data_IF_066988443293
#
_entry.id   IF_066988443293
#
_cell.length_a   1.000
_cell.length_b   1.000
_cell.length_c   1.000
_cell.angle_alpha   90.00
_cell.angle_beta   90.00
_cell.angle_gamma   90.00
#
_symmetry.space_group_name_H-M   'P 1'
#
loop_
_entity.id
_entity.type
_entity.pdbx_description
1 polymer ?
#
# COMPACT_ATOMS: atom_id res chain seq x y z
N UNK A 1 -25.62 11.52 -59.06
CA UNK A 1 -26.32 10.01 -58.82
C UNK A 1 -25.85 9.33 -57.36
N UNK A 2 -26.68 9.38 -56.40
CA UNK A 2 -26.44 8.26 -55.52
C UNK A 2 -27.37 6.77 -55.94
N UNK A 3 -26.49 5.94 -55.15
CA UNK A 3 -26.87 4.92 -54.82
C UNK A 3 -26.07 3.91 -56.28
N UNK A 4 -26.47 2.32 -56.56
CA UNK A 4 -25.60 1.42 -57.17
C UNK A 4 -24.50 1.96 -58.42
N UNK A 5 -25.72 3.41 -59.28
CA UNK A 5 -25.20 4.05 -60.41
C UNK A 5 -23.96 4.83 -60.43
N UNK A 6 -23.46 5.39 -59.13
CA UNK A 6 -22.27 5.78 -58.76
C UNK A 6 -21.03 4.78 -59.07
N UNK A 7 -20.46 5.22 -59.47
CA UNK A 7 -18.68 4.74 -59.81
C UNK A 7 -17.96 4.54 -58.17
N UNK A 8 -18.55 5.49 -57.05
CA UNK A 8 -17.84 5.84 -55.75
C UNK A 8 -18.70 4.88 -54.61
N UNK A 9 -20.04 4.01 -55.39
CA UNK A 9 -20.70 3.20 -54.48
C UNK A 9 -19.84 2.01 -53.93
N UNK A 10 -19.70 1.83 -53.18
CA UNK A 10 -18.76 0.89 -52.16
C UNK A 10 -19.43 -0.38 -51.74
N UNK A 11 -21.26 -0.30 -52.19
CA UNK A 11 -21.99 -1.53 -51.36
C UNK A 11 -22.72 -1.06 -50.44
N UNK A 12 -24.13 -1.73 -50.36
CA UNK A 12 -25.27 -1.27 -49.29
C UNK A 12 -24.88 -1.84 -48.08
N UNK A 13 -25.87 -1.47 -47.22
CA UNK A 13 -25.60 -2.32 -45.74
C UNK A 13 -25.67 -3.90 -45.47
N UNK A 14 -24.85 -4.21 -44.71
CA UNK A 14 -24.49 -5.55 -44.45
C UNK A 14 -25.25 -6.04 -43.55
N UNK A 15 -26.07 -7.48 -43.26
CA UNK A 15 -26.53 -7.61 -42.20
C UNK A 15 -25.24 -7.97 -41.27
N UNK A 16 -25.20 -8.24 -39.58
CA UNK A 16 -24.43 -8.70 -38.99
C UNK A 16 -24.82 -9.28 -37.73
N UNK A 17 -24.27 -10.12 -36.98
CA UNK A 17 -24.78 -10.79 -36.02
C UNK A 17 -24.32 -10.31 -34.69
N UNK A 18 -24.95 -9.66 -33.67
CA UNK A 18 -24.46 -8.97 -32.43
C UNK A 18 -23.68 -9.83 -31.98
N UNK A 19 -22.58 -9.95 -30.89
CA UNK A 19 -21.77 -10.71 -30.62
C UNK A 19 -22.49 -10.58 -28.77
N UNK A 20 -23.37 -10.12 -28.21
CA UNK A 20 -23.62 -10.25 -27.05
C UNK A 20 -25.03 -10.66 -27.32
N UNK A 21 -26.16 -9.96 -27.93
CA UNK A 21 -27.70 -10.65 -27.69
C UNK A 21 -28.27 -11.22 -28.59
N UNK A 22 -27.19 -11.98 -30.06
CA UNK A 22 -27.18 -12.79 -31.02
C UNK A 22 -28.44 -11.88 -31.66
N UNK A 23 -28.77 -10.44 -31.71
CA UNK A 23 -29.79 -9.85 -32.86
C UNK A 23 -28.89 -9.69 -34.08
N UNK A 24 -29.39 -9.79 -35.35
CA UNK A 24 -28.98 -9.65 -36.63
C UNK A 24 -28.98 -7.67 -36.28
N UNK A 25 -28.49 -6.94 -37.03
CA UNK A 25 -28.56 -5.56 -37.44
C UNK A 25 -27.51 -5.09 -38.72
N UNK A 26 -28.07 -4.47 -39.42
CA UNK A 26 -27.36 -3.53 -40.56
C UNK A 26 -26.42 -2.41 -40.27
N UNK A 27 -25.44 -2.98 -41.07
CA UNK A 27 -24.02 -2.22 -41.04
C UNK A 27 -23.25 -1.63 -42.54
N UNK A 28 -22.88 -0.32 -42.93
CA UNK A 28 -22.13 -0.27 -44.14
C UNK A 28 -20.90 -1.29 -44.09
N UNK A 29 -20.67 -2.25 -45.30
CA UNK A 29 -19.62 -2.80 -45.50
C UNK A 29 -18.14 -1.33 -44.86
N UNK A 30 -18.09 -0.61 -45.04
CA UNK A 30 -16.86 0.11 -44.24
C UNK A 30 -16.82 -0.33 -42.50
N UNK A 31 -17.87 -0.24 -41.73
CA UNK A 31 -17.86 -0.60 -40.15
C UNK A 31 -17.41 -1.60 -40.21
N UNK A 32 -17.66 -3.11 -41.12
CA UNK A 32 -17.75 -4.31 -40.86
C UNK A 32 -16.15 -4.35 -41.47
N UNK A 33 -15.49 -4.13 -41.84
CA UNK A 33 -13.88 -3.68 -42.04
C UNK A 33 -13.04 -3.15 -40.89
N UNK A 34 -14.34 -2.33 -40.30
CA UNK A 34 -13.32 -2.11 -38.57
C UNK A 34 -13.84 -3.06 -37.85
N UNK A 35 -14.34 -4.19 -37.71
CA UNK A 35 -15.33 -4.92 -37.10
C UNK A 35 -15.86 -4.42 -35.96
N UNK A 36 -17.16 -3.66 -36.72
CA UNK A 36 -18.19 -3.76 -36.02
C UNK A 36 -18.49 -4.96 -35.44
N UNK A 37 -19.23 -5.51 -34.16
CA UNK A 37 -19.53 -6.13 -33.78
C UNK A 37 -20.78 -6.62 -32.56
N UNK A 38 -21.42 -4.98 -32.64
CA UNK A 38 -22.61 -5.23 -31.36
C UNK A 38 -23.98 -3.99 -32.20
N UNK A 39 -24.79 -4.39 -32.15
CA UNK A 39 -26.37 -3.70 -32.63
C UNK A 39 -26.36 -1.93 -31.74
N UNK A 40 -25.59 -2.11 -30.95
CA UNK A 40 -25.86 -0.88 -29.85
C UNK A 40 -25.05 -0.68 -28.89
N UNK A 41 -24.40 0.41 -28.46
CA UNK A 41 -24.07 1.13 -27.13
C UNK A 41 -23.85 0.49 -26.36
N UNK A 42 -25.11 -0.17 -25.49
CA UNK A 42 -25.57 -0.78 -24.84
C UNK A 42 -24.86 -2.21 -24.67
N UNK A 43 -24.87 -3.13 -25.86
CA UNK A 43 -24.51 -4.68 -26.17
C UNK A 43 -23.03 -4.38 -25.71
N UNK A 44 -22.59 -2.68 -26.33
CA UNK A 44 -20.69 -3.05 -26.47
C UNK A 44 -20.76 -2.79 -25.30
N UNK A 45 -21.23 -1.68 -24.23
CA UNK A 45 -20.90 -1.54 -22.58
C UNK A 45 -20.96 -3.12 -21.90
N UNK A 46 -22.13 -3.74 -22.00
CA UNK A 46 -22.20 -4.95 -21.68
C UNK A 46 -21.39 -5.93 -22.19
N UNK A 47 -20.91 -6.30 -23.33
CA UNK A 47 -19.61 -7.24 -23.67
C UNK A 47 -18.18 -6.19 -22.93
N UNK A 48 -18.01 -5.06 -22.43
CA UNK A 48 -16.86 -4.68 -21.48
C UNK A 48 -16.55 -4.69 -20.45
N UNK A 49 -18.01 -5.29 -19.55
CA UNK A 49 -18.41 -5.15 -18.67
C UNK A 49 -17.54 -5.88 -17.54
N UNK A 50 -16.00 -5.93 -16.78
CA UNK A 50 -15.58 -6.83 -15.76
C UNK A 50 -16.07 -7.29 -15.03
N UNK A 51 -16.38 -8.86 -14.92
CA UNK A 51 -16.80 -9.23 -13.94
C UNK A 51 -15.71 -9.60 -12.59
N UNK A 52 -16.31 -8.98 -11.44
CA UNK A 52 -15.75 -9.09 -10.12
C UNK A 52 -14.89 -10.36 -9.99
N UNK A 53 -14.15 -11.14 -9.39
CA UNK A 53 -13.47 -12.03 -8.95
C UNK A 53 -13.86 -11.67 -7.29
N UNK A 54 -14.22 -13.05 -6.65
CA UNK A 54 -14.07 -13.47 -5.16
C UNK A 54 -12.54 -13.95 -4.68
N UNK A 55 -12.04 -13.23 -3.52
CA UNK A 55 -11.18 -13.54 -3.09
C UNK A 55 -10.88 -14.14 -1.59
N UNK A 56 -10.24 -15.10 -0.69
CA UNK A 56 -10.31 -15.19 0.24
C UNK A 56 -9.02 -13.81 1.33
N UNK A 57 -9.47 -13.39 2.48
CA UNK A 57 -8.32 -12.33 2.92
C UNK A 57 -7.36 -13.63 3.63
N UNK A 58 -5.97 -13.03 2.96
CA UNK A 58 -5.18 -13.69 4.08
C UNK A 58 -5.09 -13.97 5.67
N UNK A 59 -5.72 -13.13 6.08
CA UNK A 59 -5.53 -12.31 7.50
C UNK A 59 -6.55 -12.66 8.67
N UNK A 60 -8.14 -12.59 8.02
CA UNK A 60 -8.90 -13.32 8.98
C UNK A 60 -10.01 -13.95 8.01
N UNK A 61 -9.58 -14.63 6.90
CA UNK A 61 -10.37 -15.44 5.97
C UNK A 61 -11.92 -15.15 5.54
N UNK A 62 -11.99 -13.67 5.42
CA UNK A 62 -13.28 -13.11 4.87
C UNK A 62 -13.29 -13.54 3.45
N UNK A 63 -14.40 -14.00 2.59
CA UNK A 63 -14.72 -13.89 1.52
C UNK A 63 -15.05 -12.24 1.11
N UNK A 64 -14.28 -12.26 -0.47
CA UNK A 64 -14.58 -10.67 -0.38
C UNK A 64 -14.13 -10.91 -2.22
N UNK A 65 -15.05 -9.40 -2.59
CA UNK A 65 -15.03 -9.35 -4.04
C UNK A 65 -13.84 -8.26 -5.21
N UNK A 66 -13.11 -7.95 -5.63
CA UNK A 66 -12.37 -7.48 -6.67
C UNK A 66 -12.07 -7.44 -7.99
N UNK A 67 -12.47 -6.08 -8.58
CA UNK A 67 -11.85 -6.04 -10.09
C UNK A 67 -10.60 -6.62 -10.05
N UNK A 68 -10.06 -7.43 -11.34
CA UNK A 68 -8.95 -8.19 -11.95
C UNK A 68 -8.02 -7.02 -11.72
N UNK A 69 -8.32 -5.82 -12.24
CA UNK A 69 -7.26 -4.48 -12.81
C UNK A 69 -6.69 -3.87 -11.33
N UNK A 70 -7.65 -4.04 -10.06
CA UNK A 70 -7.33 -4.09 -9.06
C UNK A 70 -6.28 -4.96 -8.25
N UNK A 71 -6.68 -6.57 -8.78
CA UNK A 71 -5.59 -7.50 -8.34
C UNK A 71 -3.93 -7.47 -9.10
N UNK A 72 -4.24 -7.09 -10.25
CA UNK A 72 -3.11 -6.60 -11.30
C UNK A 72 -2.52 -5.48 -10.29
N UNK A 73 -3.27 -4.11 -10.49
CA UNK A 73 -2.10 -3.28 -9.55
C UNK A 73 -1.38 -3.31 -8.07
N UNK A 74 -1.86 -4.61 -7.66
CA UNK A 74 -1.62 -4.97 -6.45
C UNK A 74 -0.81 -5.85 -6.44
N UNK A 75 -0.27 -6.50 -7.20
CA UNK A 75 0.45 -7.36 -8.23
C UNK A 75 1.91 -6.55 -8.71
N UNK A 76 2.19 -5.91 -9.26
CA UNK A 76 2.84 -4.55 -9.68
C UNK A 76 3.36 -3.89 -8.98
N UNK A 77 2.29 -3.72 -7.65
CA UNK A 77 3.73 -2.53 -6.59
C UNK A 77 3.19 -3.32 -5.69
N UNK A 78 3.44 -4.33 -5.53
CA UNK A 78 4.19 -5.68 -4.43
C UNK A 78 3.70 -5.76 -3.05
N UNK A 79 1.84 -5.78 -3.17
CA UNK A 79 1.57 -6.21 -2.24
C UNK A 79 0.19 -7.12 -2.62
N UNK A 80 -0.53 -8.05 -1.38
CA UNK A 80 -1.31 -8.81 -1.72
C UNK A 80 -2.52 -8.47 -1.88
N UNK A 81 -3.57 -8.87 -3.12
CA UNK A 81 -4.42 -8.47 -3.39
C UNK A 81 -5.53 -9.18 -2.74
N UNK A 82 -4.98 -10.45 -1.54
CA UNK A 82 -5.63 -11.26 -1.32
C UNK A 82 -5.90 -10.12 0.71
N UNK A 83 -6.33 -9.33 0.79
CA UNK A 83 -6.70 -8.43 1.85
C UNK A 83 -8.03 -7.67 1.73
N UNK A 84 -9.12 -7.86 2.57
CA UNK A 84 -10.21 -7.47 2.77
C UNK A 84 -10.62 -5.79 2.99
N UNK A 85 -9.60 -5.38 3.86
CA UNK A 85 -9.32 -3.74 4.67
C UNK A 85 -8.76 -3.30 4.82
N UNK A 86 -8.54 -2.50 5.57
CA UNK A 86 -7.40 -1.21 5.51
C UNK A 86 -6.56 -2.14 6.65
N UNK A 87 -7.08 -2.69 7.44
CA UNK A 87 -6.91 -2.81 9.00
C UNK A 87 -6.08 -4.67 8.45
N UNK A 88 -6.30 -5.47 7.86
CA UNK A 88 -6.03 -6.34 7.30
C UNK A 88 -4.47 -6.38 6.58
N UNK A 89 -5.04 -5.42 5.36
CA UNK A 89 -3.58 -4.94 4.88
C UNK A 89 -2.30 -4.04 5.91
N UNK A 90 -3.08 -3.32 7.16
CA UNK A 90 -1.87 -3.18 7.57
C UNK A 90 -1.04 -4.66 8.91
N UNK A 91 -2.20 -5.43 8.99
CA UNK A 91 -1.50 -6.34 9.33
C UNK A 91 -0.61 -7.84 8.85
N UNK A 92 -0.86 -7.69 7.26
CA UNK A 92 0.03 -8.40 6.79
C UNK A 92 1.63 -7.53 6.43
N UNK A 93 0.85 -5.67 6.72
CA UNK A 93 2.10 -5.35 6.30
C UNK A 93 3.26 -5.33 7.60
N UNK A 94 2.49 -5.30 8.48
CA UNK A 94 3.65 -5.52 9.80
C UNK A 94 4.20 -6.70 10.01
N UNK A 95 3.71 -8.24 9.51
CA UNK A 95 4.37 -9.42 9.52
C UNK A 95 5.64 -9.22 8.47
N UNK A 96 4.94 -8.81 7.38
CA UNK A 96 6.03 -8.91 6.14
C UNK A 96 7.63 -7.42 6.25
N UNK A 97 7.32 -6.91 7.54
CA UNK A 97 8.36 -6.11 8.18
C UNK A 97 9.00 -6.03 9.57
N UNK A 98 8.62 -7.20 9.93
CA UNK A 98 9.10 -7.07 11.01
C UNK A 98 9.77 -8.66 11.66
N UNK A 99 11.05 -8.11 12.14
CA UNK A 99 11.79 -9.70 12.51
C UNK A 99 11.76 -10.76 11.37
N UNK A 100 11.62 -12.18 11.87
CA UNK A 100 12.00 -12.81 10.14
C UNK A 100 11.11 -12.55 8.39
N UNK A 101 10.11 -11.97 9.21
CA UNK A 101 9.29 -11.25 7.89
C UNK A 101 10.09 -9.98 7.05
N UNK A 102 10.89 -9.33 7.60
CA UNK A 102 11.94 -8.03 6.92
C UNK A 102 13.05 -9.12 6.43
N UNK A 103 13.17 -8.85 5.31
CA UNK A 103 14.29 -9.01 4.42
C UNK A 103 15.87 -8.56 4.81
N UNK A 104 15.61 -7.36 5.43
CA UNK A 104 16.91 -6.79 6.09
C UNK A 104 17.27 -7.26 7.58
N UNK A 105 16.60 -8.05 7.88
CA UNK A 105 16.34 -8.62 9.81
C UNK A 105 17.47 -9.47 9.56
N UNK A 106 18.39 -9.53 10.66
CA UNK A 106 20.04 -10.38 10.58
C UNK A 106 19.93 -11.25 11.79
N UNK A 107 18.91 -11.64 12.24
CA UNK A 107 18.45 -12.74 13.22
C UNK A 107 18.69 -12.21 14.76
N UNK A 108 18.65 -10.56 14.68
CA UNK A 108 18.50 -9.87 16.06
C UNK A 108 19.84 -9.53 16.41
N UNK A 109 20.91 -9.72 15.72
CA UNK A 109 22.59 -9.32 15.64
C UNK A 109 22.67 -7.78 16.62
N UNK A 110 21.56 -7.29 17.05
CA UNK A 110 21.59 -5.76 18.33
C UNK A 110 22.35 -6.46 19.40
N UNK A 111 23.87 -5.92 19.46
CA UNK A 111 24.74 -6.24 20.81
C UNK A 111 23.60 -5.84 22.13
N UNK A 112 23.71 -6.33 22.90
CA UNK A 112 22.93 -6.53 24.17
C UNK A 112 23.11 -5.29 25.37
N UNK A 113 24.22 -4.36 25.42
CA UNK A 113 24.04 -3.19 25.76
C UNK A 113 23.78 -2.03 25.04
N UNK A 114 23.52 -2.28 23.81
CA UNK A 114 22.43 -1.35 22.70
C UNK A 114 21.08 -1.68 23.34
N UNK A 115 20.50 -2.91 23.09
CA UNK A 115 19.21 -3.40 23.60
C UNK A 115 19.36 -2.95 24.95
N UNK A 116 19.72 -2.97 25.95
CA UNK A 116 19.80 -2.42 27.48
C UNK A 116 19.65 -0.69 27.40
N UNK A 117 20.05 -0.21 26.43
CA UNK A 117 20.05 1.56 26.27
C UNK A 117 18.77 2.21 25.61
N UNK A 118 18.62 1.13 24.75
CA UNK A 118 17.64 1.65 23.59
C UNK A 118 16.33 0.77 24.33
N UNK A 119 16.43 0.45 25.43
CA UNK A 119 14.94 -0.24 26.24
C UNK A 119 14.30 1.18 26.76
N UNK A 120 12.87 0.88 27.27
CA UNK A 120 11.85 1.51 27.52
C UNK A 120 12.34 1.83 29.18
N UNK A 121 12.92 1.34 29.93
CA UNK A 121 13.38 0.98 31.40
C UNK A 121 14.42 2.04 31.50
N UNK A 122 15.46 2.03 30.30
CA UNK A 122 16.40 3.14 29.93
C UNK A 122 16.26 4.61 29.48
N UNK A 123 15.05 4.77 28.88
CA UNK A 123 14.39 5.84 28.40
C UNK A 123 13.49 6.39 29.91
N UNK A 124 12.60 5.43 30.44
CA UNK A 124 12.18 5.81 31.69
C UNK A 124 12.94 6.05 32.77
N UNK A 125 13.63 6.00 32.82
CA UNK A 125 15.10 6.25 33.97
C UNK A 125 15.58 7.35 33.33
N UNK A 126 15.88 7.42 32.41
CA UNK A 126 16.72 9.07 32.01
C UNK A 126 15.36 10.15 31.98
N UNK A 127 14.52 10.30 31.87
CA UNK A 127 13.42 11.35 31.82
C UNK A 127 13.34 11.59 33.13
N UNK A 128 13.12 10.51 34.26
CA UNK A 128 13.00 10.36 35.90
C UNK A 128 13.66 11.64 36.24
N UNK A 129 14.90 11.10 35.82
CA UNK A 129 16.31 11.92 36.36
C UNK A 129 16.43 13.73 35.66
N UNK A 130 15.66 13.35 34.51
CA UNK A 130 15.89 14.95 33.89
C UNK A 130 14.16 16.35 34.99
N UNK A 131 13.31 14.89 35.20
CA UNK A 131 12.14 15.42 36.27
C UNK A 131 12.42 15.50 37.32
N UNK A 132 13.45 14.78 38.09
CA UNK A 132 13.92 14.99 38.97
C UNK A 132 14.57 15.93 39.56
N UNK A 133 15.44 16.73 38.34
CA UNK A 133 16.66 17.55 38.12
C UNK A 133 15.91 18.88 37.68
N UNK A 134 14.59 18.89 37.50
CA UNK A 134 13.69 19.99 36.80
C UNK A 134 14.55 20.11 35.25
N UNK A 135 14.94 19.67 34.85
CA UNK A 135 16.18 19.72 33.53
C UNK A 135 17.04 21.00 33.12
N UNK A 136 17.64 20.68 34.66
CA UNK A 136 18.75 21.48 35.08
C UNK A 136 19.91 20.80 35.15
N UNK A 137 20.78 21.12 34.53
CA UNK A 137 22.28 20.04 34.80
C UNK A 137 22.61 20.42 35.84
N UNK A 138 23.19 19.40 36.52
CA UNK A 138 23.28 19.33 38.49
C UNK A 138 25.47 20.04 38.21
N UNK A 139 25.95 20.05 37.13
CA UNK A 139 26.98 20.68 37.26
C UNK A 139 27.62 21.97 37.09
N UNK A 140 26.37 22.79 36.12
CA UNK A 140 26.80 23.81 35.84
C UNK A 140 25.38 24.78 35.62
N UNK A 141 24.46 24.22 36.36
CA UNK A 141 23.21 24.94 36.42
C UNK A 141 22.12 25.71 35.70
N UNK A 142 22.97 25.61 34.12
CA UNK A 142 22.15 25.75 33.04
C UNK A 142 21.13 24.62 32.29
N UNK A 143 19.88 25.43 32.41
CA UNK A 143 18.63 24.76 32.15
C UNK A 143 18.74 24.33 30.65
N UNK A 144 17.94 23.05 30.17
CA UNK A 144 17.03 23.06 28.98
C UNK A 144 16.24 24.06 28.26
N UNK A 145 16.98 24.33 27.10
CA UNK A 145 16.17 25.86 26.41
C UNK A 145 16.43 27.08 26.21
N UNK A 146 16.40 27.47 27.97
CA UNK A 146 17.08 28.95 28.90
C UNK A 146 18.21 28.77 29.01
N UNK A 147 19.30 28.40 29.36
CA UNK A 147 20.29 28.80 29.88
C UNK A 147 21.10 30.33 29.93
N UNK A 148 21.97 29.42 28.14
CA UNK A 148 22.55 30.78 27.80
C UNK A 148 22.47 31.52 26.26
N UNK A 149 20.80 31.49 26.15
CA UNK A 149 21.07 31.83 25.20
C UNK A 149 20.57 30.44 23.39
N UNK A 150 20.97 29.59 24.21
CA UNK A 150 21.16 28.55 23.05
C UNK A 150 20.69 27.17 23.75
N UNK A 151 19.71 26.16 23.16
CA UNK A 151 19.58 24.82 23.42
C UNK A 151 20.82 24.08 23.95
N UNK A 152 20.16 23.63 25.32
CA UNK A 152 21.55 23.03 25.82
C UNK A 152 20.86 21.31 26.08
N UNK A 153 21.68 20.22 25.42
CA UNK A 153 21.56 19.06 25.04
C UNK A 153 21.97 18.53 26.53
N UNK A 154 20.40 17.94 27.68
CA UNK A 154 21.17 16.83 28.84
C UNK A 154 21.48 15.90 28.48
N UNK A 155 22.47 15.29 29.05
CA UNK A 155 22.59 13.81 29.17
C UNK A 155 22.72 13.22 30.74
N UNK A 156 21.82 12.41 30.96
CA UNK A 156 22.38 11.64 32.41
C UNK A 156 23.14 10.91 32.08
N UNK A 157 24.17 11.30 33.13
CA UNK A 157 25.58 10.32 33.12
C UNK A 157 25.31 9.44 34.42
N UNK A 158 25.73 8.31 34.52
CA UNK A 158 25.85 7.20 35.30
C UNK A 158 26.86 7.65 35.64
N UNK A 159 27.03 7.49 37.48
CA UNK A 159 27.38 7.94 38.57
C UNK A 159 28.92 6.86 38.95
N UNK A 160 28.06 5.55 38.46
CA UNK A 160 28.51 3.80 38.33
C UNK A 160 28.51 3.52 36.91
N UNK A 161 29.37 3.35 36.31
CA UNK A 161 29.66 2.76 34.84
C UNK A 161 28.73 1.33 34.76
N UNK A 162 28.20 1.28 33.63
CA UNK A 162 27.03 0.21 33.60
C UNK A 162 27.98 -0.63 33.19
N UNK A 163 29.25 -0.83 32.91
CA UNK A 163 30.33 -1.82 32.49
C UNK A 163 30.29 -2.43 33.92
N UNK A 164 30.73 -2.00 35.27
CA UNK A 164 31.22 -2.16 36.04
C UNK A 164 29.88 -2.58 37.06
N UNK A 165 28.71 -2.24 36.72
CA UNK A 165 27.73 -2.45 37.60
C UNK A 165 26.60 -2.61 36.80
N UNK A 166 26.00 -3.79 35.98
CA UNK A 166 25.26 -4.01 34.68
C UNK A 166 23.75 -4.28 35.58
N UNK A 167 23.84 -4.59 36.76
CA UNK A 167 22.64 -4.80 37.76
C UNK A 167 22.03 -3.48 38.15
N UNK A 168 22.50 -2.39 38.52
CA UNK A 168 22.22 -0.80 38.94
C UNK A 168 21.34 -0.01 37.47
#
# INVERSE_FOLDING_TARGET
>A
MAGQDNHMWAGGAVECECAMCGQHFSVNKAKVRIGAKFCSVKCKHESQAVKKISLTCEVCDAVFERYPSDISKAKKRGYSAAVCSRECHGEALTKRQTREGNPQWKGGVTPENKRIRDSKETADWRKAVFERDDYTCQHCGDRNRKGRGRNIHLHAHHIKGFAAFPEL
#
